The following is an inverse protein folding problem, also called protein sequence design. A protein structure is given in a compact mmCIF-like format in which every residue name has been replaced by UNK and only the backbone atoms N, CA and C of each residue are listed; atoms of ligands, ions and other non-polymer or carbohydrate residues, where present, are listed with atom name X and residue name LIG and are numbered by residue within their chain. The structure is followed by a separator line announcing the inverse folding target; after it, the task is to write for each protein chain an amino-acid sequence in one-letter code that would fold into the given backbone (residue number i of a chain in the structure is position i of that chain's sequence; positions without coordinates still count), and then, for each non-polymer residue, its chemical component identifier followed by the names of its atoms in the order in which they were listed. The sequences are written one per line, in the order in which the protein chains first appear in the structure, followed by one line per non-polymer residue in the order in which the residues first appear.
data_IF_659579243557
#
_entry.id   IF_659579243557
#
_cell.length_a   1.000
_cell.length_b   1.000
_cell.length_c   1.000
_cell.angle_alpha   90.00
_cell.angle_beta   90.00
_cell.angle_gamma   90.00
#
_symmetry.space_group_name_H-M   'P 1'
#
loop_
_entity.id
_entity.type
_entity.pdbx_description
1 polymer ?
#
# COMPACT_ATOMS: atom_id res chain seq x y z
N UNK A 1 18.38 -3.17 11.14
CA UNK A 1 16.99 -2.58 10.19
C UNK A 1 17.31 -2.75 9.03
N UNK A 2 16.38 -3.64 7.85
CA UNK A 2 16.97 -2.99 6.39
C UNK A 2 15.04 -2.23 6.09
N UNK A 3 15.06 -1.43 5.04
CA UNK A 3 14.29 -0.91 4.58
C UNK A 3 14.36 -0.39 2.98
N UNK A 4 13.48 -1.37 2.00
CA UNK A 4 13.78 -1.17 0.31
C UNK A 4 12.36 -1.62 0.01
N UNK A 5 12.66 -1.45 -1.31
CA UNK A 5 11.79 -2.04 -2.34
C UNK A 5 11.89 -3.79 -2.78
N UNK A 6 11.31 -4.48 -2.49
CA UNK A 6 11.47 -5.88 -2.25
C UNK A 6 11.41 -6.17 -4.14
N UNK A 7 12.52 -7.10 -5.01
CA UNK A 7 12.79 -7.15 -5.67
C UNK A 7 12.20 -8.62 -6.19
N UNK A 8 12.78 -9.73 -5.44
CA UNK A 8 12.53 -11.23 -6.17
C UNK A 8 13.01 -12.03 -4.20
N UNK A 9 12.61 -12.71 -4.73
CA UNK A 9 13.49 -14.12 -3.39
C UNK A 9 13.27 -15.08 -4.28
N UNK A 10 14.07 -15.51 -4.74
CA UNK A 10 14.56 -16.92 -4.84
C UNK A 10 15.31 -18.50 -3.65
N UNK A 11 14.77 -19.03 -4.29
CA UNK A 11 14.79 -20.56 -3.38
C UNK A 11 16.46 -20.97 -3.90
N UNK A 12 17.30 -21.37 -2.48
CA UNK A 12 18.98 -21.89 -2.72
C UNK A 12 18.56 -23.03 -1.67
N UNK A 13 19.88 -23.84 -1.64
CA UNK A 13 20.34 -24.85 -0.84
C UNK A 13 20.73 -23.99 0.74
N UNK A 14 19.12 -24.70 1.39
CA UNK A 14 19.75 -23.91 2.72
C UNK A 14 18.64 -23.01 3.30
N UNK A 15 17.52 -22.11 2.16
CA UNK A 15 16.78 -20.84 1.97
C UNK A 15 16.36 -20.31 1.39
N UNK A 16 15.96 -19.05 1.33
CA UNK A 16 15.74 -17.80 0.30
C UNK A 16 17.12 -16.73 0.21
N UNK A 17 17.11 -16.32 -0.88
CA UNK A 17 18.15 -15.16 -0.66
C UNK A 17 16.76 -14.22 -1.22
N UNK A 18 16.60 -12.94 -0.77
CA UNK A 18 15.39 -11.98 -0.62
C UNK A 18 16.82 -10.67 -1.27
N UNK A 19 16.07 -10.13 -2.50
CA UNK A 19 16.60 -8.94 -3.61
C UNK A 19 16.09 -7.84 -3.20
N UNK A 20 17.04 -6.85 -3.15
CA UNK A 20 16.37 -5.74 -2.57
C UNK A 20 16.66 -4.60 -3.82
N UNK A 21 15.60 -4.29 -4.27
CA UNK A 21 16.08 -3.22 -5.39
C UNK A 21 17.52 -2.09 -5.51
N UNK A 22 17.31 -1.39 -3.66
CA UNK A 22 18.58 -0.75 -3.81
C UNK A 22 19.92 -1.45 -2.91
N UNK A 23 20.24 -2.99 -2.92
CA UNK A 23 21.00 -3.43 -2.35
C UNK A 23 21.19 -4.79 -3.80
N UNK A 24 21.43 -5.15 -4.68
CA UNK A 24 21.96 -5.71 -5.78
C UNK A 24 22.89 -7.07 -5.39
N UNK A 25 24.08 -6.50 -4.42
CA UNK A 25 25.06 -7.61 -4.57
C UNK A 25 25.06 -8.31 -3.34
N UNK A 26 24.15 -7.83 -2.49
CA UNK A 26 24.05 -8.70 -1.17
C UNK A 26 22.62 -8.44 -0.35
N UNK A 27 21.96 -9.69 -1.19
CA UNK A 27 21.07 -10.55 -0.97
C UNK A 27 20.77 -11.10 0.50
N UNK A 28 19.61 -10.55 1.61
CA UNK A 28 19.23 -10.47 2.55
C UNK A 28 19.10 -12.33 2.87
N UNK A 29 19.60 -13.22 3.52
CA UNK A 29 19.11 -14.21 3.61
C UNK A 29 18.08 -14.91 4.38
N UNK A 30 17.03 -15.89 4.14
CA UNK A 30 15.59 -15.89 5.34
C UNK A 30 16.12 -18.16 5.28
N UNK A 31 15.99 -18.23 6.04
CA UNK A 31 15.10 -19.84 6.79
C UNK A 31 13.78 -19.96 5.50
N UNK A 32 13.55 -21.40 4.75
CA UNK A 32 12.92 -21.49 4.38
C UNK A 32 11.24 -21.34 4.84
N UNK A 33 11.13 -21.72 6.29
CA UNK A 33 9.98 -21.45 6.80
C UNK A 33 9.84 -19.85 7.60
N UNK A 34 10.78 -19.30 7.42
CA UNK A 34 10.84 -17.69 7.89
C UNK A 34 9.78 -17.05 6.41
N UNK A 35 10.63 -17.59 5.05
CA UNK A 35 10.03 -16.84 3.88
C UNK A 35 8.94 -17.32 3.72
N UNK A 36 8.52 -18.49 4.04
CA UNK A 36 7.35 -19.10 3.88
C UNK A 36 5.82 -18.77 4.75
N UNK A 37 6.66 -18.27 5.83
CA UNK A 37 5.45 -17.70 6.49
C UNK A 37 5.39 -16.50 6.11
N UNK A 38 6.11 -15.38 6.03
CA UNK A 38 6.43 -14.19 5.50
C UNK A 38 5.49 -14.17 4.04
N UNK A 39 5.67 -14.66 2.87
CA UNK A 39 5.09 -14.75 1.64
C UNK A 39 3.38 -15.52 1.94
N UNK A 40 3.13 -16.29 3.12
CA UNK A 40 1.70 -16.58 3.22
C UNK A 40 0.85 -14.83 3.83
N UNK A 41 1.48 -14.52 4.64
CA UNK A 41 1.03 -13.71 5.44
C UNK A 41 0.86 -11.97 4.14
N UNK A 42 1.57 -12.31 3.25
CA UNK A 42 1.88 -11.12 2.64
C UNK A 42 1.62 -11.26 1.23
N UNK A 43 0.79 -12.58 0.79
CA UNK A 43 0.48 -13.09 -0.21
C UNK A 43 -0.21 -11.59 -1.57
N UNK A 44 -1.19 -11.26 -0.81
CA UNK A 44 -1.46 -10.38 -1.77
C UNK A 44 -0.91 -9.23 -2.05
N UNK A 45 0.19 -8.58 -1.06
CA UNK A 45 1.17 -7.91 -1.72
C UNK A 45 1.79 -8.27 -2.52
N UNK A 46 2.26 -9.24 -2.39
CA UNK A 46 3.43 -10.03 -3.16
C UNK A 46 2.64 -10.67 -4.73
N UNK A 47 1.75 -11.10 -4.75
CA UNK A 47 0.54 -11.17 -5.87
C UNK A 47 0.47 -9.83 -6.68
N UNK A 48 -0.22 -8.49 -6.01
CA UNK A 48 -0.52 -7.38 -6.79
C UNK A 48 0.63 -7.02 -7.08
N UNK A 49 2.38 -7.16 -6.39
CA UNK A 49 3.27 -6.49 -7.28
C UNK A 49 3.51 -7.19 -8.90
N UNK A 50 3.54 -8.94 -8.50
CA UNK A 50 3.65 -9.25 -9.86
C UNK A 50 2.64 -9.36 -10.61
N UNK A 51 1.29 -8.81 -10.42
CA UNK A 51 0.47 -9.02 -11.81
C UNK A 51 0.27 -7.45 -12.49
N UNK A 52 -0.21 -7.17 -13.42
CA UNK A 52 0.39 -6.44 -14.27
C UNK A 52 -1.07 -5.90 -14.43
N UNK A 53 -1.26 -4.65 -13.78
CA UNK A 53 -2.26 -3.98 -13.45
C UNK A 53 -2.35 -2.30 -14.40
N UNK A 54 -1.17 -2.80 -15.47
CA UNK A 54 -1.26 -1.20 -16.39
C UNK A 54 -1.05 0.21 -15.52
N UNK A 55 -0.77 0.08 -14.33
CA UNK A 55 -0.14 0.89 -13.01
C UNK A 55 1.08 0.40 -12.52
N UNK A 56 2.30 1.03 -11.88
CA UNK A 56 3.05 0.33 -11.43
C UNK A 56 2.69 0.61 -9.85
N UNK A 57 3.15 -0.24 -9.47
CA UNK A 57 2.74 -0.94 -7.60
C UNK A 57 4.39 -1.24 -7.18
N UNK A 58 4.36 -1.28 -6.31
CA UNK A 58 5.91 -1.48 -5.66
C UNK A 58 5.34 -2.28 -4.27
N UNK A 59 6.10 -3.54 -4.15
CA UNK A 59 6.00 -4.01 -3.06
C UNK A 59 7.86 -3.74 -2.00
N UNK A 60 7.63 -3.24 -0.36
CA UNK A 60 8.31 -2.34 0.01
C UNK A 60 8.52 -3.56 1.27
N UNK A 61 9.45 -3.68 1.90
CA UNK A 61 9.80 -4.62 2.78
C UNK A 61 10.70 -3.66 3.72
N UNK A 62 10.26 -3.99 5.13
CA UNK A 62 10.71 -3.46 6.16
C UNK A 62 11.54 -4.70 6.67
N UNK A 63 12.52 -5.15 7.40
CA UNK A 63 13.01 -6.45 7.59
C UNK A 63 13.96 -6.13 8.84
N UNK A 64 13.51 -6.79 10.36
CA UNK A 64 14.58 -7.00 11.56
C UNK A 64 15.63 -7.77 10.70
N UNK A 65 16.92 -7.43 10.52
CA UNK A 65 17.98 -8.74 10.15
C UNK A 65 19.03 -8.64 11.47
N UNK A 66 19.31 -9.86 11.02
CA UNK A 66 21.10 -10.13 12.32
C UNK A 66 22.41 -10.39 11.19
N UNK A 67 23.14 -10.32 11.78
CA UNK A 67 24.51 -10.54 11.24
C UNK A 67 25.02 -12.06 11.86
N UNK A 68 25.25 -12.81 10.53
CA UNK A 68 25.60 -14.15 10.63
C UNK A 68 27.02 -14.36 10.44
N UNK A 69 27.45 -13.53 9.77
CA UNK A 69 28.97 -13.81 9.26
C UNK A 69 28.94 -12.36 8.16
N UNK A 70 30.66 -12.49 8.22
CA UNK A 70 30.71 -10.65 7.41
C UNK A 70 30.17 -10.70 6.63
N UNK A 71 29.40 -9.54 6.12
CA UNK A 71 28.71 -9.39 4.81
C UNK A 71 27.62 -10.17 4.99
N UNK A 72 27.27 -10.98 5.38
CA UNK A 72 25.90 -11.72 5.27
C UNK A 72 25.17 -11.42 6.37
N UNK A 73 23.78 -11.06 6.08
CA UNK A 73 22.82 -10.45 6.83
C UNK A 73 21.47 -11.99 6.55
N UNK A 74 20.78 -11.79 7.71
CA UNK A 74 19.74 -12.62 7.80
C UNK A 74 18.20 -12.24 8.57
N UNK A 75 17.33 -12.00 7.68
CA UNK A 75 15.93 -12.01 8.14
C UNK A 75 15.54 -12.55 9.30
N UNK A 76 15.41 -12.34 10.72
CA UNK A 76 14.22 -12.85 11.55
C UNK A 76 12.63 -12.53 11.21
N UNK A 77 12.25 -11.01 10.75
CA UNK A 77 11.23 -11.06 10.41
C UNK A 77 10.91 -9.94 9.66
N UNK A 78 10.07 -9.87 9.00
CA UNK A 78 9.58 -8.76 8.10
C UNK A 78 8.25 -8.15 8.01
N UNK A 79 7.66 -7.26 7.24
CA UNK A 79 6.54 -7.19 6.85
C UNK A 79 6.81 -6.13 5.49
N UNK A 80 5.54 -6.67 4.60
CA UNK A 80 5.15 -6.13 3.44
C UNK A 80 4.18 -5.09 3.07
N UNK A 81 4.45 -4.44 2.62
CA UNK A 81 3.32 -3.45 2.21
C UNK A 81 3.56 -2.83 0.47
N UNK A 82 2.17 -2.15 0.17
CA UNK A 82 2.10 -1.81 -1.31
C UNK A 82 2.29 -0.63 -1.40
N UNK A 83 3.34 0.20 -2.21
CA UNK A 83 3.21 1.82 -2.24
C UNK A 83 2.95 1.93 -4.20
N UNK A 84 2.57 3.15 -4.36
CA UNK A 84 2.34 3.61 -5.72
C UNK A 84 3.85 3.91 -6.28
N UNK A 85 3.93 4.26 -7.35
CA UNK A 85 5.09 4.87 -8.15
C UNK A 85 5.64 6.40 -7.72
N UNK A 86 4.72 6.97 -6.89
CA UNK A 86 5.04 8.04 -5.97
C UNK A 86 5.49 7.75 -5.01
N UNK A 87 5.64 6.35 -4.32
CA UNK A 87 5.69 6.12 -2.74
C UNK A 87 5.24 6.37 -1.86
N UNK A 88 3.65 6.36 -2.08
CA UNK A 88 2.20 6.23 -1.13
C UNK A 88 1.73 5.20 -1.08
N UNK A 89 2.18 4.67 0.39
CA UNK A 89 1.37 3.41 0.51
C UNK A 89 0.23 3.03 0.47
N UNK A 90 -0.26 1.75 0.28
CA UNK A 90 -1.14 1.44 -0.69
C UNK A 90 -1.74 0.23 0.30
N UNK A 91 -3.01 -0.25 0.41
CA UNK A 91 -4.02 -1.14 0.87
C UNK A 91 -4.14 -2.21 -0.07
N UNK A 92 -4.44 -2.13 -1.08
CA UNK A 92 -4.38 -2.66 -2.77
C UNK A 92 -4.54 -1.44 -3.98
N UNK A 93 -4.19 -2.52 -4.72
CA UNK A 93 -3.81 -1.90 -6.06
C UNK A 93 -6.05 -0.89 -6.56
N UNK A 94 -6.52 -1.04 -6.09
CA UNK A 94 -8.10 -0.77 -6.32
C UNK A 94 -7.99 0.69 -5.88
N UNK A 95 -6.90 1.11 -5.04
CA UNK A 95 -6.71 2.69 -4.68
C UNK A 95 -5.59 3.80 -5.90
N UNK A 96 -5.10 2.96 -6.54
CA UNK A 96 -4.08 3.63 -7.23
C UNK A 96 -4.45 4.06 -8.19
N UNK A 97 -5.82 4.31 -9.47
CA UNK A 97 -6.09 5.18 -10.21
C UNK A 97 -6.74 6.66 -9.05
N UNK A 98 -7.03 6.29 -8.10
CA UNK A 98 -7.27 7.75 -7.68
C UNK A 98 -6.64 8.07 -6.81
N UNK A 99 -5.07 7.91 -6.15
CA UNK A 99 -3.93 8.45 -5.97
C UNK A 99 -3.41 9.18 -6.95
N UNK A 100 -3.45 8.58 -8.21
CA UNK A 100 -2.42 9.00 -9.53
C UNK A 100 -3.36 9.88 -9.76
N UNK A 101 -4.84 10.00 -10.11
CA UNK A 101 -5.67 11.52 -10.54
C UNK A 101 -5.32 12.74 -9.07
N UNK A 102 -5.23 12.01 -8.18
CA UNK A 102 -4.29 13.59 -7.37
C UNK A 102 -3.73 13.44 -7.18
N UNK A 103 -2.37 13.04 -7.58
CA UNK A 103 -1.45 13.75 -7.95
C UNK A 103 -1.05 14.28 -9.09
N UNK A 104 -1.91 13.75 -10.37
CA UNK A 104 -2.07 14.51 -11.69
C UNK A 104 -2.39 15.82 -11.39
N UNK A 105 -3.24 15.47 -10.92
CA UNK A 105 -4.02 17.25 -10.62
C UNK A 105 -3.45 18.00 -9.77
N UNK A 106 -2.40 17.75 -9.13
CA UNK A 106 -1.36 18.46 -7.99
C UNK A 106 -2.54 18.84 -6.43
N UNK A 107 -2.84 17.77 -6.35
CA UNK A 107 -4.08 17.76 -5.08
C UNK A 107 -3.33 18.19 -4.03
N UNK A 108 -3.56 18.44 -2.91
CA UNK A 108 -3.27 18.57 -1.39
C UNK A 108 -4.41 17.60 -0.37
N UNK A 109 -3.25 16.04 -0.54
CA UNK A 109 -3.70 15.22 0.17
C UNK A 109 -3.62 15.02 1.71
N UNK A 110 -4.28 14.22 2.33
CA UNK A 110 -3.03 12.91 3.16
C UNK A 110 -3.75 11.74 3.25
N UNK A 111 -3.28 10.81 3.12
CA UNK A 111 -3.46 9.29 2.62
C UNK A 111 -3.37 8.89 4.46
N UNK A 112 -4.44 7.88 4.36
CA UNK A 112 -4.47 7.60 5.79
C UNK A 112 -4.04 6.19 5.84
N UNK A 113 -2.90 5.50 7.14
CA UNK A 113 -2.68 4.13 7.25
C UNK A 113 -3.47 3.60 8.01
N UNK A 114 -3.70 2.34 7.67
CA UNK A 114 -4.46 2.11 9.16
C UNK A 114 -3.22 1.11 10.06
N UNK A 115 -2.13 1.54 9.91
CA UNK A 115 -1.22 0.81 10.88
C UNK A 115 -1.71 -0.41 11.81
N UNK A 116 -1.61 -0.77 12.78
CA UNK A 116 -1.87 -1.54 13.25
C UNK A 116 -3.63 -1.98 13.35
N UNK A 117 -4.41 -1.34 12.73
CA UNK A 117 -6.31 -1.67 12.54
C UNK A 117 -6.38 -2.59 11.61
N UNK A 118 -7.32 -3.73 11.74
CA UNK A 118 -7.88 -4.76 11.35
C UNK A 118 -8.42 -4.64 10.13
N UNK A 119 -8.74 -3.63 9.52
CA UNK A 119 -9.56 -3.48 8.34
C UNK A 119 -9.20 -2.08 7.98
N UNK A 120 -8.71 -2.01 6.73
CA UNK A 120 -8.62 -0.68 6.59
C UNK A 120 -9.36 -0.21 5.63
N UNK A 121 -10.68 -0.46 5.23
CA UNK A 121 -11.77 -0.16 5.09
C UNK A 121 -12.47 1.06 6.34
N UNK A 122 -12.19 1.19 7.41
CA UNK A 122 -12.24 1.95 7.85
C UNK A 122 -11.60 3.46 8.15
N UNK A 123 -11.19 3.49 7.10
CA UNK A 123 -10.03 4.58 6.48
C UNK A 123 -10.95 4.78 5.39
N UNK A 124 -10.67 6.66 5.10
CA UNK A 124 -10.30 7.10 3.86
C UNK A 124 -9.80 6.38 3.02
N UNK A 125 -10.01 6.58 1.82
CA UNK A 125 -8.50 6.44 0.91
C UNK A 125 -7.34 7.55 0.36
N UNK A 126 -8.51 8.55 0.78
CA UNK A 126 -7.62 9.93 0.66
C UNK A 126 -8.63 10.80 1.52
N UNK A 127 -7.44 11.97 2.05
CA UNK A 127 -8.54 13.51 3.40
C UNK A 127 -7.95 14.27 2.18
N UNK A 128 -8.52 15.00 1.28
CA UNK A 128 -8.29 16.80 0.58
C UNK A 128 -8.31 17.46 1.28
N UNK A 129 -7.33 18.09 1.56
CA UNK A 129 -6.81 19.57 2.16
C UNK A 129 -7.08 20.76 1.22
N UNK A 130 -7.80 20.76 0.22
CA UNK A 130 -7.79 22.11 -0.65
C UNK A 130 -8.96 22.05 -1.27
N UNK A 131 -10.28 21.21 -0.44
CA UNK A 131 -11.71 21.79 -0.68
C UNK A 131 -12.20 22.88 0.37
N UNK A 132 -11.59 23.41 1.31
CA UNK A 132 -12.18 24.25 1.99
C UNK A 132 -11.58 24.01 3.63
N UNK A 133 -12.39 24.56 4.51
CA UNK A 133 -12.05 24.86 6.18
C UNK A 133 -11.77 23.20 6.62
N UNK A 134 -12.24 22.36 5.98
CA UNK A 134 -12.11 20.92 6.71
C UNK A 134 -12.14 19.67 5.47
N UNK A 135 -11.37 18.90 6.29
CA UNK A 135 -10.42 18.10 5.04
C UNK A 135 -11.89 16.94 4.12
N UNK A 136 -11.80 16.93 3.09
CA UNK A 136 -13.28 16.14 2.58
C UNK A 136 -12.50 14.53 2.06
N UNK A 137 -13.26 13.71 2.94
CA UNK A 137 -12.69 12.39 2.92
C UNK A 137 -13.44 11.57 1.43
N UNK A 138 -12.19 10.75 0.79
CA UNK A 138 -12.41 10.38 -0.61
C UNK A 138 -12.36 8.92 -0.03
N UNK A 139 -13.52 8.44 -0.86
CA UNK A 139 -13.80 6.91 -0.54
C UNK A 139 -13.74 6.17 -1.71
N UNK A 140 -13.04 5.17 -2.00
CA UNK A 140 -12.99 4.27 -3.19
C UNK A 140 -13.52 2.84 -2.59
N UNK A 141 -14.91 1.85 -3.21
CA UNK A 141 -15.40 0.96 -3.35
C UNK A 141 -14.58 0.17 -4.44
N UNK A 142 -14.19 -1.21 -4.38
CA UNK A 142 -13.73 -2.24 -5.22
C UNK A 142 -15.05 -3.12 -5.48
N UNK A 143 -15.18 -4.15 -6.31
CA UNK A 143 -16.20 -5.30 -6.31
C UNK A 143 -15.93 -6.32 -5.45
N UNK A 144 -14.27 -6.45 -5.08
CA UNK A 144 -13.79 -7.86 -4.85
C UNK A 144 -13.70 -7.18 -2.69
N UNK A 145 -14.29 -6.36 -2.45
CA UNK A 145 -14.37 -6.09 -0.68
C UNK A 145 -15.43 -7.01 -0.48
N UNK A 146 -14.92 -7.10 0.96
CA UNK A 146 -15.58 -7.85 1.56
C UNK A 146 -16.66 -7.67 2.31
N UNK A 147 -17.82 -8.30 2.69
CA UNK A 147 -19.00 -7.34 3.20
C UNK A 147 -18.92 -6.92 4.34
N UNK A 148 -17.63 -8.03 4.93
CA UNK A 148 -17.46 -6.88 6.55
C UNK A 148 -16.38 -5.59 6.14
N UNK A 149 -15.67 -5.73 5.23
CA UNK A 149 -15.20 -3.97 4.30
C UNK A 149 -16.18 -2.93 3.91
N UNK A 150 -16.88 -3.72 3.48
CA UNK A 150 -18.02 -2.83 2.62
C UNK A 150 -19.16 -1.75 3.85
N UNK A 151 -19.54 -2.81 4.79
CA UNK A 151 -19.96 -2.54 6.49
C UNK A 151 -18.58 -1.67 6.70
N UNK A 152 -18.15 -1.60 7.18
CA UNK A 152 -16.97 -0.86 7.80
C UNK A 152 -16.82 0.59 7.11
N UNK A 153 -16.76 0.40 5.60
CA UNK A 153 -16.82 1.47 4.80
C UNK A 153 -17.71 3.06 4.85
N UNK A 154 -19.30 1.65 4.66
CA UNK A 154 -20.08 2.72 5.17
C UNK A 154 -20.97 3.01 6.34
N UNK A 155 -20.18 2.53 7.41
CA UNK A 155 -19.93 2.86 8.93
C UNK A 155 -19.24 4.76 9.04
N UNK A 156 -18.12 4.36 8.12
CA UNK A 156 -17.08 5.54 8.25
C UNK A 156 -17.80 6.27 7.29
N UNK A 157 -18.38 6.20 6.24
CA UNK A 157 -19.09 7.31 5.58
C UNK A 157 -20.21 7.87 6.19
N UNK A 158 -21.02 6.95 7.08
CA UNK A 158 -21.66 7.65 7.99
C UNK A 158 -21.33 8.59 8.96
N UNK A 159 -20.53 8.22 9.79
CA UNK A 159 -19.74 8.72 10.53
C UNK A 159 -19.28 10.53 10.23
N UNK A 160 -18.35 9.98 9.29
CA UNK A 160 -18.01 11.37 8.66
C UNK A 160 -19.28 12.41 8.05
N UNK A 161 -20.43 12.47 8.23
CA UNK A 161 -21.43 13.03 7.54
C UNK A 161 -21.22 12.84 5.83
N UNK A 162 -20.90 12.00 5.11
CA UNK A 162 -20.65 11.60 3.93
C UNK A 162 -19.06 11.87 3.51
N UNK A 163 -19.27 11.83 1.71
CA UNK A 163 -18.22 12.06 1.58
C UNK A 163 -17.95 11.75 -0.31
N UNK A 164 -16.78 12.05 -0.92
CA UNK A 164 -16.97 11.58 -2.15
C UNK A 164 -16.54 10.40 -2.32
N UNK A 165 -17.53 9.73 -2.84
CA UNK A 165 -17.22 7.88 -3.27
C UNK A 165 -17.71 7.56 -4.74
N UNK A 166 -16.42 6.49 -5.17
CA UNK A 166 -16.54 6.15 -6.27
C UNK A 166 -16.38 4.56 -6.39
N UNK A 167 -16.82 3.84 -6.78
CA UNK A 167 -16.79 2.46 -7.45
C UNK A 167 -15.62 1.94 -8.53
N UNK A 168 -14.61 0.94 -8.46
CA UNK A 168 -14.04 0.67 -9.41
C UNK A 168 -14.50 0.16 -10.41
N UNK A 169 -15.70 -0.37 -10.32
CA UNK A 169 -16.40 -0.87 -11.74
C UNK A 169 -17.10 0.45 -12.73
N UNK A 170 -16.81 1.47 -12.13
CA UNK A 170 -17.60 2.45 -12.69
C UNK A 170 -16.34 3.46 -13.43
N UNK A 171 -16.58 4.10 -14.46
CA UNK A 171 -15.67 5.32 -14.61
C UNK A 171 -15.51 6.17 -13.41
N UNK A 172 -14.58 6.82 -13.44
CA UNK A 172 -14.06 8.00 -12.17
C UNK A 172 -14.72 9.07 -12.53
N UNK A 173 -15.79 9.57 -12.18
CA UNK A 173 -16.14 10.54 -12.14
C UNK A 173 -15.52 12.00 -11.82
N UNK A 174 -15.65 13.38 -12.05
CA UNK A 174 -14.82 14.58 -11.34
C UNK A 174 -14.26 14.36 -9.67
N UNK A 175 -13.28 15.14 -9.72
CA UNK A 175 -12.13 15.12 -8.39
C UNK A 175 -13.45 16.66 -7.83
N UNK A 176 -13.61 16.79 -6.52
CA UNK A 176 -13.79 17.65 -6.38
C UNK A 176 -13.53 19.15 -6.52
N UNK A 177 -14.02 19.95 -7.03
CA UNK A 177 -13.39 21.22 -7.03
C UNK A 177 -11.89 21.46 -5.69
N UNK A 178 -11.37 21.89 -6.16
CA UNK A 178 -10.19 23.22 -5.15
C UNK A 178 -10.65 24.49 -4.48
N UNK A 179 -10.77 24.10 -3.78
CA UNK A 179 -10.96 25.86 -3.06
C UNK A 179 -10.14 27.00 -3.69
N UNK A 180 -10.30 28.57 -4.17
CA UNK A 180 -9.50 29.45 -4.01
C UNK A 180 -8.60 29.44 -3.09
N UNK A 181 -7.27 29.65 -3.62
CA UNK A 181 -5.81 30.02 -2.89
C UNK A 181 -6.51 31.22 -2.59
N UNK A 182 -6.39 31.61 -1.05
CA UNK A 182 -6.52 32.79 -0.53
C UNK A 182 -4.98 33.28 -0.73
N UNK A 183 -5.07 34.88 -1.46
CA UNK A 183 -3.56 35.42 -2.12
C UNK A 183 -3.19 35.80 -0.35
#
# INVERSE_FOLDING_TARGET
MALAEFKAAEAFPGGYRIWLKHMPDAPLLASAKTWERIARTYAAVLEARDADHGQRVRAVITALIRARREHTYEIDTATLLLASDQWIPVEGVHELPLLQALVDAGRYFVKPLRYDARCAAAFANALLLDTGAVPLPLHVYSPFMTPREREAKAATLRAAGGGWVWSTDEPMHALPPAAPRRA
#
